data_IF_355839545451
#
_entry.id   IF_355839545451
#
_cell.length_a   1.000
_cell.length_b   1.000
_cell.length_c   1.000
_cell.angle_alpha   90.00
_cell.angle_beta   90.00
_cell.angle_gamma   90.00
#
_symmetry.space_group_name_H-M   'P 1'
#
loop_
_entity.id
_entity.type
_entity.pdbx_description
1 polymer ?
2 polymer ?
3 non-polymer ?
4 water ?
#
# COMPACT_ATOMS: atom_id res chain seq x y z
N UNK A 5 19.06 6.07 -5.20
CA UNK A 5 19.63 4.83 -5.72
C UNK A 5 19.01 3.62 -5.02
N UNK A 6 18.33 2.79 -5.81
CA UNK A 6 17.76 1.55 -5.31
C UNK A 6 18.79 0.44 -5.49
N UNK A 7 19.07 -0.28 -4.42
CA UNK A 7 19.98 -1.42 -4.47
C UNK A 7 19.19 -2.70 -4.21
N UNK A 8 19.78 -3.82 -4.64
CA UNK A 8 19.13 -5.12 -4.57
C UNK A 8 20.05 -6.10 -3.85
N UNK A 9 19.45 -6.96 -3.02
CA UNK A 9 20.18 -7.93 -2.22
C UNK A 9 19.25 -9.08 -1.90
N UNK A 10 19.79 -10.22 -1.51
CA UNK A 10 18.92 -11.33 -1.08
C UNK A 10 18.21 -10.96 0.22
N UNK A 11 17.02 -11.53 0.39
CA UNK A 11 16.30 -11.36 1.64
C UNK A 11 16.96 -12.19 2.73
N UNK A 12 17.07 -11.62 3.93
CA UNK A 12 17.64 -12.31 5.07
C UNK A 12 16.73 -12.14 6.28
N UNK A 13 16.99 -12.84 7.38
CA UNK A 13 15.99 -12.89 8.46
C UNK A 13 15.73 -11.55 9.13
N UNK A 14 16.58 -10.54 8.96
CA UNK A 14 16.26 -9.24 9.53
C UNK A 14 15.09 -8.59 8.83
N UNK A 15 14.72 -9.08 7.65
CA UNK A 15 13.60 -8.60 6.86
C UNK A 15 12.27 -9.25 7.24
N UNK A 16 12.26 -10.18 8.19
CA UNK A 16 11.09 -11.04 8.38
C UNK A 16 9.84 -10.21 8.71
N UNK A 17 9.91 -9.36 9.73
CA UNK A 17 8.70 -8.64 10.12
C UNK A 17 8.25 -7.69 9.02
N UNK A 18 9.19 -6.98 8.39
CA UNK A 18 8.84 -6.09 7.28
C UNK A 18 8.18 -6.85 6.14
N UNK A 19 8.73 -8.02 5.80
CA UNK A 19 8.18 -8.81 4.70
C UNK A 19 6.75 -9.23 4.99
N UNK A 20 6.50 -9.73 6.21
CA UNK A 20 5.16 -10.17 6.58
C UNK A 20 4.17 -9.00 6.55
N UNK A 21 4.59 -7.84 7.05
CA UNK A 21 3.70 -6.68 7.09
C UNK A 21 3.30 -6.23 5.69
N UNK A 22 4.28 -6.11 4.78
CA UNK A 22 3.95 -5.67 3.43
C UNK A 22 2.99 -6.65 2.78
N UNK A 23 3.26 -7.96 2.94
CA UNK A 23 2.39 -8.96 2.31
C UNK A 23 0.96 -8.82 2.81
N UNK A 24 0.76 -8.69 4.13
CA UNK A 24 -0.63 -8.68 4.56
C UNK A 24 -1.30 -7.38 4.21
N UNK A 25 -0.53 -6.33 3.91
CA UNK A 25 -1.09 -5.05 3.51
C UNK A 25 -1.37 -4.92 2.01
N UNK A 26 -0.69 -5.66 1.14
CA UNK A 26 -0.90 -5.46 -0.29
C UNK A 26 -1.42 -6.69 -1.02
N UNK A 27 -1.41 -7.87 -0.40
CA UNK A 27 -2.02 -9.03 -1.08
C UNK A 27 -3.27 -9.49 -0.34
N UNK A 28 -4.39 -9.69 -1.05
CA UNK A 28 -5.60 -10.21 -0.37
C UNK A 28 -5.52 -11.67 0.01
N UNK A 29 -4.62 -12.45 -0.58
CA UNK A 29 -4.38 -13.81 -0.13
C UNK A 29 -3.46 -13.76 1.09
N UNK A 30 -3.81 -14.48 2.14
CA UNK A 30 -3.05 -14.49 3.39
C UNK A 30 -2.09 -15.67 3.42
N UNK A 31 -0.87 -15.45 3.91
CA UNK A 31 0.15 -16.48 3.98
C UNK A 31 0.55 -16.77 5.42
N UNK A 32 0.97 -18.00 5.65
CA UNK A 32 1.34 -18.49 6.97
C UNK A 32 2.78 -18.14 7.30
N UNK A 33 3.08 -18.15 8.60
CA UNK A 33 4.42 -17.82 9.07
C UNK A 33 5.50 -18.66 8.37
N UNK A 34 5.22 -19.95 8.15
CA UNK A 34 6.25 -20.84 7.63
C UNK A 34 6.71 -20.40 6.24
N UNK A 35 5.82 -19.79 5.46
CA UNK A 35 6.22 -19.26 4.16
C UNK A 35 7.32 -18.22 4.33
N UNK A 36 7.10 -17.26 5.22
CA UNK A 36 8.07 -16.20 5.41
C UNK A 36 9.36 -16.73 6.02
N UNK A 37 9.25 -17.65 6.98
CA UNK A 37 10.45 -18.28 7.51
C UNK A 37 11.24 -18.96 6.40
N UNK A 38 10.55 -19.67 5.51
CA UNK A 38 11.22 -20.30 4.37
C UNK A 38 11.91 -19.26 3.49
N UNK A 39 11.23 -18.14 3.21
CA UNK A 39 11.84 -17.11 2.36
C UNK A 39 13.13 -16.59 2.99
N UNK A 40 13.08 -16.20 4.27
CA UNK A 40 14.23 -15.49 4.83
C UNK A 40 15.39 -16.43 5.09
N UNK A 41 15.14 -17.72 5.28
CA UNK A 41 16.24 -18.64 5.53
C UNK A 41 16.97 -19.06 4.26
N UNK A 42 16.50 -18.64 3.09
CA UNK A 42 17.03 -19.12 1.84
C UNK A 42 16.45 -20.47 1.49
N UNK A 43 17.30 -21.49 1.45
CA UNK A 43 16.84 -22.84 1.18
C UNK A 43 16.28 -23.02 -0.22
N UNK A 44 15.02 -23.46 -0.30
CA UNK A 44 14.40 -23.78 -1.58
C UNK A 44 13.68 -22.61 -2.22
N UNK A 45 13.58 -21.47 -1.54
CA UNK A 45 12.95 -20.28 -2.12
C UNK A 45 14.04 -19.26 -2.39
N UNK A 46 14.05 -18.71 -3.60
CA UNK A 46 15.00 -17.68 -3.97
C UNK A 46 14.27 -16.34 -3.96
N UNK A 47 14.96 -15.30 -3.53
CA UNK A 47 14.26 -14.03 -3.38
C UNK A 47 15.24 -12.88 -3.59
N UNK A 48 14.68 -11.74 -3.94
CA UNK A 48 15.44 -10.51 -4.10
C UNK A 48 14.70 -9.41 -3.36
N UNK A 49 15.45 -8.59 -2.64
CA UNK A 49 14.91 -7.43 -1.96
C UNK A 49 15.43 -6.18 -2.65
N UNK A 50 14.58 -5.17 -2.69
CA UNK A 50 14.94 -3.83 -3.13
C UNK A 50 14.99 -2.94 -1.89
N UNK A 51 16.05 -2.14 -1.78
CA UNK A 51 16.24 -1.25 -0.65
C UNK A 51 16.63 0.13 -1.15
N UNK A 52 16.18 1.17 -0.45
CA UNK A 52 16.56 2.54 -0.75
C UNK A 52 17.61 2.97 0.27
N UNK A 53 18.87 2.98 -0.16
CA UNK A 53 19.96 3.29 0.76
C UNK A 53 19.89 4.72 1.32
N UNK A 54 19.02 5.57 0.78
CA UNK A 54 18.97 6.97 1.21
C UNK A 54 17.85 7.27 2.20
N UNK A 55 17.01 6.28 2.54
CA UNK A 55 15.93 6.53 3.48
C UNK A 55 16.49 6.94 4.84
N UNK A 56 15.92 7.96 5.49
CA UNK A 56 16.40 8.36 6.81
C UNK A 56 15.75 7.53 7.91
N UNK A 57 15.95 7.95 9.16
CA UNK A 57 15.34 7.33 10.33
C UNK A 57 15.87 5.92 10.58
N UNK A 58 17.04 5.59 10.03
CA UNK A 58 17.54 4.24 10.18
C UNK A 58 16.72 3.19 9.46
N UNK A 59 15.95 3.60 8.46
CA UNK A 59 15.23 2.67 7.60
C UNK A 59 15.95 2.44 6.28
N UNK A 60 17.22 2.86 6.17
CA UNK A 60 17.97 2.75 4.93
C UNK A 60 18.28 1.30 4.55
N UNK A 61 17.99 0.34 5.42
CA UNK A 61 18.13 -1.06 5.06
C UNK A 61 16.79 -1.77 4.96
N UNK A 62 15.69 -1.07 5.23
CA UNK A 62 14.37 -1.68 5.18
C UNK A 62 13.96 -1.89 3.74
N UNK A 63 13.47 -3.07 3.41
CA UNK A 63 13.15 -3.27 2.02
C UNK A 63 11.91 -2.48 1.65
N UNK A 64 11.87 -2.05 0.40
CA UNK A 64 10.73 -1.37 -0.18
C UNK A 64 10.20 -2.09 -1.41
N UNK A 65 10.71 -3.30 -1.68
CA UNK A 65 10.20 -4.15 -2.75
C UNK A 65 10.81 -5.53 -2.64
N UNK A 66 10.19 -6.48 -3.31
CA UNK A 66 10.66 -7.86 -3.20
C UNK A 66 10.07 -8.69 -4.32
N UNK A 67 10.72 -9.81 -4.58
CA UNK A 67 10.16 -10.89 -5.37
C UNK A 67 10.61 -12.18 -4.74
N UNK A 68 9.70 -13.15 -4.63
CA UNK A 68 10.02 -14.47 -4.13
C UNK A 68 9.65 -15.52 -5.19
N UNK A 69 10.40 -16.61 -5.22
CA UNK A 69 10.18 -17.61 -6.27
C UNK A 69 10.70 -18.96 -5.80
N UNK A 70 10.22 -20.02 -6.45
CA UNK A 70 10.77 -21.35 -6.20
C UNK A 70 11.01 -22.06 -7.52
N UNK A 71 11.94 -23.02 -7.48
CA UNK A 71 12.22 -23.85 -8.65
C UNK A 71 11.30 -25.06 -8.61
N UNK A 72 10.61 -25.32 -9.73
CA UNK A 72 9.76 -26.49 -9.85
C UNK A 72 10.20 -27.29 -11.07
N UNK A 73 9.87 -28.59 -11.05
CA UNK A 73 10.07 -29.43 -12.21
C UNK A 73 9.09 -29.09 -13.32
N UNK A 74 9.59 -28.87 -14.53
CA UNK A 74 8.72 -28.49 -15.63
C UNK A 74 7.69 -29.58 -15.93
N UNK A 75 8.14 -30.83 -16.01
CA UNK A 75 7.22 -31.91 -16.38
C UNK A 75 6.06 -32.04 -15.40
N UNK A 76 6.23 -31.62 -14.15
CA UNK A 76 5.17 -31.73 -13.16
C UNK A 76 4.45 -30.41 -12.91
N UNK A 77 4.64 -29.41 -13.77
CA UNK A 77 3.95 -28.13 -13.64
C UNK A 77 2.66 -28.12 -14.44
N UNK A 78 1.85 -27.08 -14.20
CA UNK A 78 0.58 -26.92 -14.90
C UNK A 78 0.75 -26.47 -16.34
N UNK A 79 1.96 -26.06 -16.75
CA UNK A 79 2.23 -25.64 -18.12
C UNK A 79 3.18 -26.60 -18.82
N UNK A 80 3.18 -27.87 -18.42
CA UNK A 80 4.12 -28.83 -19.00
C UNK A 80 3.91 -29.00 -20.50
N UNK A 81 2.65 -28.97 -20.95
CA UNK A 81 2.36 -29.16 -22.38
C UNK A 81 2.82 -27.99 -23.23
N UNK A 82 3.12 -26.84 -22.62
CA UNK A 82 3.50 -25.65 -23.35
C UNK A 82 4.99 -25.60 -23.67
N UNK A 83 5.82 -26.34 -22.93
CA UNK A 83 7.27 -26.23 -22.94
C UNK A 83 7.87 -27.18 -23.97
N UNK A 84 8.98 -26.76 -24.56
CA UNK A 84 9.82 -27.63 -25.38
C UNK A 84 11.01 -28.10 -24.53
N UNK A 85 11.18 -29.41 -24.43
CA UNK A 85 12.14 -29.99 -23.51
C UNK A 85 13.48 -30.27 -24.18
N UNK A 86 14.53 -30.30 -23.35
CA UNK A 86 15.88 -30.64 -23.81
C UNK A 86 16.34 -31.95 -23.19
N UNK A 90 19.68 -32.57 -18.69
CA UNK A 90 19.09 -32.60 -17.36
C UNK A 90 17.59 -32.36 -17.36
N UNK A 91 16.93 -32.72 -16.24
CA UNK A 91 15.50 -32.57 -16.14
C UNK A 91 15.11 -31.10 -16.12
N UNK A 92 14.23 -30.71 -17.04
CA UNK A 92 13.86 -29.31 -17.16
C UNK A 92 13.16 -28.79 -15.93
N UNK A 93 13.38 -27.52 -15.64
CA UNK A 93 12.76 -26.88 -14.49
C UNK A 93 12.17 -25.55 -14.92
N UNK A 94 11.38 -24.98 -14.02
CA UNK A 94 10.79 -23.65 -14.17
C UNK A 94 10.99 -22.89 -12.88
N UNK A 95 11.02 -21.57 -12.98
CA UNK A 95 11.01 -20.71 -11.81
C UNK A 95 9.61 -20.14 -11.67
N UNK A 96 8.97 -20.43 -10.54
CA UNK A 96 7.62 -19.95 -10.26
C UNK A 96 7.72 -18.74 -9.33
N UNK A 97 7.31 -17.56 -9.82
CA UNK A 97 7.30 -16.39 -8.95
C UNK A 97 6.12 -16.52 -8.01
N UNK A 98 6.41 -16.55 -6.70
CA UNK A 98 5.41 -16.71 -5.65
C UNK A 98 4.74 -15.38 -5.29
N UNK A 99 5.53 -14.37 -4.94
CA UNK A 99 4.99 -13.04 -4.68
C UNK A 99 5.93 -11.98 -5.25
N UNK A 100 5.35 -10.83 -5.60
CA UNK A 100 6.08 -9.70 -6.16
C UNK A 100 5.38 -8.44 -5.69
N UNK A 101 6.11 -7.50 -5.13
CA UNK A 101 5.45 -6.27 -4.73
C UNK A 101 6.42 -5.14 -4.48
N UNK A 102 5.90 -3.92 -4.58
CA UNK A 102 6.66 -2.70 -4.31
C UNK A 102 5.82 -1.81 -3.42
N UNK A 103 6.45 -1.24 -2.38
CA UNK A 103 5.76 -0.32 -1.48
C UNK A 103 5.18 0.85 -2.28
N UNK A 104 3.99 1.30 -1.86
CA UNK A 104 3.19 2.18 -2.68
C UNK A 104 3.94 3.45 -3.07
N UNK A 105 4.62 4.09 -2.11
CA UNK A 105 5.35 5.32 -2.40
C UNK A 105 6.57 5.11 -3.30
N UNK A 106 6.95 3.87 -3.58
CA UNK A 106 8.10 3.57 -4.44
C UNK A 106 7.69 3.04 -5.81
N UNK A 107 6.40 3.04 -6.13
CA UNK A 107 5.96 2.50 -7.40
C UNK A 107 6.22 3.48 -8.54
N UNK A 108 6.17 2.95 -9.76
CA UNK A 108 6.30 3.73 -10.98
C UNK A 108 7.70 4.30 -11.13
N UNK A 109 8.70 3.58 -10.63
CA UNK A 109 10.10 3.92 -10.81
C UNK A 109 10.88 2.80 -11.48
N UNK A 110 10.22 1.74 -11.93
CA UNK A 110 10.91 0.63 -12.55
C UNK A 110 11.49 -0.39 -11.59
N UNK A 111 11.11 -0.34 -10.31
CA UNK A 111 11.67 -1.30 -9.35
C UNK A 111 11.15 -2.71 -9.64
N UNK A 112 9.85 -2.84 -9.90
CA UNK A 112 9.31 -4.17 -10.21
C UNK A 112 9.95 -4.73 -11.47
N UNK A 113 10.12 -3.89 -12.50
CA UNK A 113 10.80 -4.33 -13.72
C UNK A 113 12.20 -4.83 -13.40
N UNK A 114 12.93 -4.10 -12.57
CA UNK A 114 14.26 -4.52 -12.17
C UNK A 114 14.22 -5.85 -11.40
N UNK A 115 13.23 -6.01 -10.52
CA UNK A 115 13.12 -7.26 -9.76
C UNK A 115 12.82 -8.44 -10.68
N UNK A 116 11.89 -8.27 -11.63
CA UNK A 116 11.63 -9.36 -12.57
C UNK A 116 12.86 -9.67 -13.39
N UNK A 117 13.58 -8.63 -13.83
CA UNK A 117 14.81 -8.86 -14.56
C UNK A 117 15.80 -9.70 -13.74
N UNK A 118 15.87 -9.46 -12.43
CA UNK A 118 16.74 -10.28 -11.59
C UNK A 118 16.32 -11.75 -11.62
N UNK A 119 15.01 -12.01 -11.63
CA UNK A 119 14.52 -13.38 -11.72
C UNK A 119 14.83 -13.97 -13.09
N UNK A 120 14.59 -13.21 -14.16
CA UNK A 120 14.84 -13.75 -15.49
C UNK A 120 16.33 -14.01 -15.69
N UNK A 121 17.17 -13.08 -15.24
CA UNK A 121 18.62 -13.27 -15.32
C UNK A 121 19.06 -14.53 -14.57
N UNK A 122 18.52 -14.72 -13.37
CA UNK A 122 18.82 -15.93 -12.59
C UNK A 122 18.43 -17.18 -13.35
N UNK A 123 17.19 -17.23 -13.85
CA UNK A 123 16.68 -18.40 -14.56
C UNK A 123 17.48 -18.68 -15.83
N UNK A 124 17.86 -17.62 -16.55
CA UNK A 124 18.65 -17.84 -17.75
C UNK A 124 19.95 -18.57 -17.43
N UNK A 125 20.52 -18.31 -16.26
CA UNK A 125 21.78 -18.89 -15.85
C UNK A 125 21.74 -20.35 -15.45
N UNK A 126 20.56 -20.95 -15.41
CA UNK A 126 20.40 -22.38 -15.10
C UNK A 126 20.15 -23.09 -16.42
N UNK A 127 21.03 -23.97 -16.87
CA UNK A 127 20.84 -24.57 -18.21
C UNK A 127 19.54 -25.34 -18.35
N UNK A 128 19.11 -26.04 -17.30
CA UNK A 128 17.90 -26.85 -17.40
C UNK A 128 16.61 -26.03 -17.35
N UNK A 129 16.69 -24.74 -17.07
CA UNK A 129 15.50 -23.94 -16.82
C UNK A 129 14.81 -23.59 -18.13
N UNK A 130 13.48 -23.72 -18.13
CA UNK A 130 12.65 -23.55 -19.31
C UNK A 130 11.84 -22.27 -19.32
N UNK A 131 11.80 -21.54 -18.21
CA UNK A 131 11.05 -20.30 -18.18
C UNK A 131 10.68 -19.91 -16.76
N UNK A 132 9.95 -18.80 -16.69
CA UNK A 132 9.44 -18.20 -15.46
C UNK A 132 7.93 -18.07 -15.63
N UNK A 133 7.15 -18.39 -14.60
CA UNK A 133 5.71 -18.17 -14.70
C UNK A 133 5.15 -17.75 -13.35
N UNK A 134 3.90 -17.30 -13.39
CA UNK A 134 3.26 -16.70 -12.23
C UNK A 134 1.76 -16.64 -12.47
N UNK A 135 1.03 -16.39 -11.40
CA UNK A 135 -0.40 -16.12 -11.46
C UNK A 135 -0.64 -14.68 -11.03
N UNK A 136 -1.59 -14.02 -11.69
CA UNK A 136 -1.99 -12.68 -11.30
C UNK A 136 -3.52 -12.61 -11.30
N UNK A 137 -4.09 -11.89 -10.33
CA UNK A 137 -5.55 -11.81 -10.22
C UNK A 137 -6.11 -10.97 -11.36
N UNK A 138 -7.28 -11.35 -11.86
CA UNK A 138 -7.90 -10.56 -12.90
C UNK A 138 -8.13 -9.13 -12.41
N UNK A 139 -7.98 -8.18 -13.32
CA UNK A 139 -8.26 -6.76 -13.07
C UNK A 139 -7.15 -6.10 -12.25
N UNK A 140 -6.02 -6.79 -12.03
CA UNK A 140 -4.83 -6.16 -11.44
C UNK A 140 -4.06 -5.52 -12.58
N UNK A 141 -4.57 -4.38 -13.06
CA UNK A 141 -4.06 -3.81 -14.30
C UNK A 141 -2.59 -3.37 -14.21
N UNK A 142 -2.10 -2.77 -13.11
CA UNK A 142 -0.67 -2.43 -13.09
C UNK A 142 0.23 -3.65 -13.27
N UNK A 143 -0.10 -4.77 -12.61
CA UNK A 143 0.74 -5.95 -12.74
C UNK A 143 0.62 -6.57 -14.13
N UNK A 144 -0.60 -6.65 -14.66
CA UNK A 144 -0.80 -7.26 -15.96
C UNK A 144 -0.02 -6.51 -17.03
N UNK A 145 -0.11 -5.17 -17.01
CA UNK A 145 0.63 -4.36 -17.97
C UNK A 145 2.13 -4.61 -17.83
N UNK A 146 2.63 -4.70 -16.59
CA UNK A 146 4.05 -4.95 -16.37
C UNK A 146 4.50 -6.26 -17.02
N UNK A 147 3.77 -7.35 -16.75
CA UNK A 147 4.17 -8.63 -17.31
C UNK A 147 4.11 -8.60 -18.83
N UNK A 148 3.10 -7.94 -19.40
CA UNK A 148 3.05 -7.86 -20.86
C UNK A 148 4.19 -7.01 -21.40
N UNK A 149 4.57 -5.96 -20.66
CA UNK A 149 5.69 -5.11 -21.06
C UNK A 149 6.99 -5.88 -21.11
N UNK A 150 7.12 -6.93 -20.30
CA UNK A 150 8.35 -7.72 -20.26
C UNK A 150 8.20 -9.05 -20.98
N UNK A 151 7.24 -9.15 -21.89
CA UNK A 151 7.12 -10.25 -22.84
C UNK A 151 6.73 -11.58 -22.19
N UNK A 152 6.12 -11.55 -21.01
CA UNK A 152 5.37 -12.71 -20.54
C UNK A 152 4.12 -12.87 -21.39
N UNK A 153 3.78 -14.10 -21.72
CA UNK A 153 2.56 -14.41 -22.47
C UNK A 153 1.48 -14.92 -21.52
N UNK A 154 0.25 -14.44 -21.71
CA UNK A 154 -0.89 -15.01 -21.01
C UNK A 154 -1.35 -16.26 -21.72
N UNK A 155 -1.24 -17.41 -21.05
CA UNK A 155 -1.56 -18.69 -21.66
C UNK A 155 -2.82 -19.33 -21.10
N UNK A 156 -3.40 -18.78 -20.03
CA UNK A 156 -4.54 -19.43 -19.39
C UNK A 156 -5.28 -18.43 -18.51
N UNK A 157 -6.61 -18.54 -18.49
CA UNK A 157 -7.44 -17.85 -17.51
C UNK A 157 -8.07 -18.91 -16.61
N UNK A 158 -7.80 -18.83 -15.31
CA UNK A 158 -8.29 -19.81 -14.36
C UNK A 158 -9.51 -19.25 -13.65
N UNK A 159 -10.67 -19.82 -13.94
CA UNK A 159 -11.93 -19.29 -13.43
C UNK A 159 -12.06 -19.59 -11.94
N UNK A 160 -12.26 -18.55 -11.14
CA UNK A 160 -12.48 -18.75 -9.71
C UNK A 160 -11.27 -19.27 -8.99
N UNK A 161 -10.08 -18.82 -9.40
CA UNK A 161 -8.82 -19.35 -8.88
C UNK A 161 -8.60 -18.96 -7.42
N UNK A 162 -8.92 -17.72 -7.06
CA UNK A 162 -8.66 -17.19 -5.73
C UNK A 162 -9.92 -17.14 -4.89
N UNK A 163 -9.81 -17.56 -3.62
CA UNK A 163 -10.88 -17.43 -2.64
C UNK A 163 -10.51 -16.30 -1.68
N UNK A 164 -11.30 -15.23 -1.68
CA UNK A 164 -11.04 -14.05 -0.88
C UNK A 164 -12.36 -13.58 -0.29
N UNK A 165 -12.48 -13.63 1.03
CA UNK A 165 -13.68 -13.15 1.71
C UNK A 165 -14.93 -13.77 1.09
N UNK A 166 -14.87 -15.08 0.85
CA UNK A 166 -16.04 -15.81 0.39
C UNK A 166 -16.43 -15.59 -1.06
N UNK A 167 -15.59 -14.93 -1.85
CA UNK A 167 -15.87 -14.73 -3.26
C UNK A 167 -14.71 -15.25 -4.09
N UNK A 168 -15.02 -15.65 -5.32
CA UNK A 168 -14.00 -16.18 -6.22
C UNK A 168 -13.64 -15.15 -7.27
N UNK A 169 -12.35 -15.09 -7.60
CA UNK A 169 -11.82 -14.16 -8.59
C UNK A 169 -10.93 -14.95 -9.54
N UNK A 170 -10.96 -14.56 -10.81
CA UNK A 170 -10.15 -15.24 -11.80
C UNK A 170 -8.68 -14.88 -11.64
N UNK A 171 -7.81 -15.79 -12.09
CA UNK A 171 -6.40 -15.50 -12.25
C UNK A 171 -6.00 -15.74 -13.69
N UNK A 172 -4.90 -15.10 -14.09
CA UNK A 172 -4.26 -15.34 -15.37
C UNK A 172 -2.88 -15.92 -15.12
N UNK A 173 -2.49 -16.86 -15.98
CA UNK A 173 -1.18 -17.52 -15.88
C UNK A 173 -0.29 -16.91 -16.95
N UNK A 174 0.76 -16.21 -16.53
CA UNK A 174 1.72 -15.59 -17.42
C UNK A 174 3.02 -16.38 -17.45
N UNK A 175 3.61 -16.51 -18.64
CA UNK A 175 4.80 -17.32 -18.84
C UNK A 175 5.83 -16.55 -19.65
N UNK A 176 7.08 -16.62 -19.22
CA UNK A 176 8.21 -16.11 -19.99
C UNK A 176 9.08 -17.30 -20.35
N UNK A 177 9.18 -17.61 -21.64
CA UNK A 177 9.92 -18.78 -22.08
C UNK A 177 11.40 -18.45 -22.23
N UNK A 178 12.26 -19.39 -21.80
CA UNK A 178 13.70 -19.19 -21.71
C UNK A 178 14.43 -20.36 -22.37
N UNK A 179 15.66 -20.09 -22.80
CA UNK A 179 16.56 -21.13 -23.30
C UNK A 179 15.91 -21.95 -24.40
N UNK A 180 15.20 -21.26 -25.30
CA UNK A 180 14.59 -21.90 -26.45
C UNK A 180 13.42 -22.80 -26.16
N UNK A 181 12.87 -22.77 -24.94
CA UNK A 181 11.77 -23.65 -24.60
C UNK A 181 10.47 -23.18 -25.24
N UNK B 5 -17.12 -6.50 12.07
CA UNK B 5 -15.81 -6.75 11.47
C UNK B 5 -14.89 -5.55 11.69
N UNK B 6 -15.11 -4.49 10.93
CA UNK B 6 -14.30 -3.28 11.08
C UNK B 6 -14.83 -2.45 12.24
N UNK B 7 -13.96 -2.15 13.21
CA UNK B 7 -14.32 -1.37 14.37
C UNK B 7 -13.45 -0.12 14.44
N UNK B 8 -13.92 0.89 15.17
CA UNK B 8 -13.24 2.17 15.24
C UNK B 8 -12.93 2.49 16.69
N UNK B 9 -11.73 3.02 16.91
CA UNK B 9 -11.28 3.35 18.26
C UNK B 9 -10.27 4.47 18.16
N UNK B 10 -10.03 5.19 19.27
CA UNK B 10 -8.95 6.19 19.27
C UNK B 10 -7.62 5.50 19.01
N UNK B 11 -6.71 6.23 18.37
CA UNK B 11 -5.33 5.76 18.27
C UNK B 11 -4.66 5.89 19.63
N UNK B 12 -3.81 4.93 19.98
CA UNK B 12 -3.12 4.97 21.26
C UNK B 12 -1.64 4.66 21.06
N UNK B 13 -0.83 4.84 22.10
CA UNK B 13 0.64 4.72 21.93
C UNK B 13 1.09 3.40 21.38
N UNK B 14 0.35 2.31 21.55
CA UNK B 14 0.87 1.04 21.02
C UNK B 14 0.69 0.92 19.52
N UNK B 15 -0.02 1.87 18.91
CA UNK B 15 -0.14 1.99 17.46
C UNK B 15 1.02 2.75 16.83
N UNK B 16 1.96 3.28 17.63
CA UNK B 16 2.95 4.23 17.10
C UNK B 16 3.72 3.66 15.91
N UNK B 17 4.35 2.50 16.08
CA UNK B 17 5.21 2.01 15.00
C UNK B 17 4.40 1.71 13.76
N UNK B 18 3.21 1.15 13.94
CA UNK B 18 2.33 0.85 12.81
C UNK B 18 1.91 2.14 12.12
N UNK B 19 1.55 3.15 12.89
CA UNK B 19 1.12 4.41 12.31
C UNK B 19 2.24 5.04 11.48
N UNK B 20 3.45 5.09 12.04
CA UNK B 20 4.58 5.66 11.31
C UNK B 20 4.86 4.88 10.04
N UNK B 21 4.76 3.55 10.11
CA UNK B 21 5.09 2.72 8.96
C UNK B 21 4.11 2.95 7.83
N UNK B 22 2.81 2.93 8.13
CA UNK B 22 1.81 3.17 7.07
C UNK B 22 2.03 4.52 6.41
N UNK B 23 2.27 5.57 7.21
CA UNK B 23 2.52 6.90 6.64
C UNK B 23 3.72 6.89 5.70
N UNK B 24 4.85 6.29 6.12
CA UNK B 24 6.04 6.25 5.25
C UNK B 24 5.75 5.54 3.95
N UNK B 25 4.84 4.57 3.97
CA UNK B 25 4.62 3.71 2.83
C UNK B 25 3.55 4.22 1.87
N UNK B 26 2.66 5.12 2.31
CA UNK B 26 1.57 5.54 1.44
C UNK B 26 1.54 7.05 1.18
N UNK B 27 2.27 7.86 1.94
CA UNK B 27 2.38 9.28 1.60
C UNK B 27 3.79 9.65 1.13
N UNK B 28 3.92 10.48 0.09
CA UNK B 28 5.25 10.92 -0.34
C UNK B 28 5.85 12.02 0.52
N UNK B 29 5.10 12.56 1.47
CA UNK B 29 5.58 13.56 2.40
C UNK B 29 6.04 12.86 3.66
N UNK B 30 7.23 13.21 4.16
CA UNK B 30 7.74 12.66 5.41
C UNK B 30 7.40 13.56 6.60
N UNK B 31 6.85 12.97 7.65
CA UNK B 31 6.48 13.69 8.86
C UNK B 31 7.45 13.38 9.99
N UNK B 32 7.63 14.36 10.87
CA UNK B 32 8.61 14.26 11.94
C UNK B 32 8.07 13.43 13.10
N UNK B 33 8.99 12.88 13.89
CA UNK B 33 8.62 11.99 14.99
C UNK B 33 7.61 12.64 15.92
N UNK B 34 7.77 13.94 16.18
CA UNK B 34 6.88 14.60 17.13
C UNK B 34 5.42 14.55 16.66
N UNK B 35 5.18 14.58 15.35
CA UNK B 35 3.81 14.48 14.86
C UNK B 35 3.15 13.19 15.33
N UNK B 36 3.85 12.06 15.15
CA UNK B 36 3.27 10.77 15.51
C UNK B 36 3.14 10.62 17.03
N UNK B 37 4.10 11.15 17.79
CA UNK B 37 3.97 11.19 19.23
C UNK B 37 2.73 11.97 19.64
N UNK B 38 2.50 13.12 19.00
CA UNK B 38 1.31 13.92 19.30
C UNK B 38 0.04 13.16 18.95
N UNK B 39 0.05 12.40 17.84
CA UNK B 39 -1.13 11.64 17.47
C UNK B 39 -1.45 10.59 18.53
N UNK B 40 -0.48 9.74 18.87
CA UNK B 40 -0.81 8.60 19.73
C UNK B 40 -1.03 9.02 21.17
N UNK B 41 -0.42 10.12 21.62
CA UNK B 41 -0.57 10.58 22.99
C UNK B 41 -1.78 11.49 23.20
N UNK B 42 -2.27 12.12 22.15
CA UNK B 42 -3.31 13.11 22.29
C UNK B 42 -2.74 14.46 22.67
N UNK B 43 -3.65 15.41 22.82
CA UNK B 43 -3.27 16.81 22.88
C UNK B 43 -4.17 17.50 21.87
N UNK B 44 -3.62 18.36 21.02
CA UNK B 44 -4.49 19.06 20.09
C UNK B 44 -4.81 18.25 18.85
N UNK B 45 -4.22 17.07 18.66
CA UNK B 45 -4.59 16.19 17.56
C UNK B 45 -5.56 15.13 18.04
N UNK B 46 -6.69 15.00 17.34
CA UNK B 46 -7.68 13.95 17.58
C UNK B 46 -7.63 12.99 16.40
N UNK B 47 -7.97 11.72 16.65
CA UNK B 47 -7.75 10.70 15.63
C UNK B 47 -8.68 9.53 15.84
N UNK B 48 -8.88 8.78 14.75
CA UNK B 48 -9.68 7.57 14.73
C UNK B 48 -8.90 6.48 14.02
N UNK B 49 -8.94 5.28 14.57
CA UNK B 49 -8.35 4.11 13.92
C UNK B 49 -9.48 3.19 13.47
N UNK B 50 -9.28 2.56 12.33
CA UNK B 50 -10.10 1.43 11.90
C UNK B 50 -9.30 0.15 12.12
N UNK B 51 -9.96 -0.86 12.69
CA UNK B 51 -9.36 -2.15 12.99
C UNK B 51 -10.29 -3.25 12.50
N UNK B 52 -9.70 -4.38 12.10
CA UNK B 52 -10.46 -5.55 11.67
C UNK B 52 -10.39 -6.59 12.79
N UNK B 53 -11.42 -6.62 13.64
CA UNK B 53 -11.43 -7.56 14.75
C UNK B 53 -11.67 -8.99 14.30
N UNK B 54 -12.29 -9.19 13.14
CA UNK B 54 -12.54 -10.53 12.62
C UNK B 54 -11.31 -11.17 12.01
N UNK B 55 -10.12 -10.63 12.28
CA UNK B 55 -8.88 -11.17 11.72
C UNK B 55 -8.44 -12.41 12.50
N UNK B 56 -7.86 -13.40 11.81
CA UNK B 56 -7.45 -14.63 12.51
C UNK B 56 -5.97 -14.65 12.88
N UNK B 57 -5.18 -13.73 12.32
CA UNK B 57 -3.75 -13.72 12.57
C UNK B 57 -3.42 -12.95 13.83
N UNK B 58 -2.19 -13.15 14.31
CA UNK B 58 -1.73 -12.47 15.52
C UNK B 58 -1.74 -10.96 15.43
N UNK B 59 -1.94 -10.38 14.25
CA UNK B 59 -1.92 -8.94 14.07
C UNK B 59 -3.33 -8.34 13.98
N UNK B 60 -4.32 -9.03 14.53
CA UNK B 60 -5.71 -8.63 14.33
C UNK B 60 -6.02 -7.25 14.90
N UNK B 61 -5.35 -6.85 15.98
CA UNK B 61 -5.62 -5.57 16.64
C UNK B 61 -4.88 -4.40 16.00
N UNK B 62 -4.06 -4.63 14.97
CA UNK B 62 -3.34 -3.52 14.37
C UNK B 62 -4.27 -2.67 13.50
N UNK B 63 -3.96 -1.39 13.37
CA UNK B 63 -4.89 -0.61 12.59
C UNK B 63 -4.67 -0.83 11.10
N UNK B 64 -5.75 -0.69 10.35
CA UNK B 64 -5.72 -0.82 8.90
C UNK B 64 -6.28 0.43 8.22
N UNK B 65 -6.56 1.46 9.01
CA UNK B 65 -6.99 2.75 8.50
C UNK B 65 -6.94 3.76 9.62
N UNK B 66 -6.88 5.04 9.25
CA UNK B 66 -6.78 6.12 10.23
C UNK B 66 -7.22 7.44 9.60
N UNK B 67 -7.62 8.36 10.46
CA UNK B 67 -7.71 9.78 10.09
C UNK B 67 -7.22 10.57 11.29
N UNK B 68 -6.46 11.62 11.03
CA UNK B 68 -5.96 12.52 12.05
C UNK B 68 -6.45 13.94 11.75
N UNK B 69 -6.62 14.75 12.79
CA UNK B 69 -7.26 16.05 12.61
C UNK B 69 -6.97 16.94 13.81
N UNK B 70 -7.20 18.23 13.63
CA UNK B 70 -7.13 19.14 14.77
C UNK B 70 -8.17 20.23 14.62
N UNK B 71 -8.59 20.77 15.76
CA UNK B 71 -9.56 21.86 15.78
C UNK B 71 -8.78 23.16 15.70
N UNK B 72 -9.19 24.04 14.80
CA UNK B 72 -8.52 25.33 14.63
C UNK B 72 -9.54 26.44 14.70
N UNK B 73 -9.06 27.63 15.08
CA UNK B 73 -9.88 28.83 15.03
C UNK B 73 -10.13 29.21 13.58
N UNK B 74 -11.40 29.38 13.22
CA UNK B 74 -11.74 29.75 11.85
C UNK B 74 -11.02 31.02 11.42
N UNK B 75 -10.98 32.02 12.31
CA UNK B 75 -10.38 33.30 11.99
C UNK B 75 -8.88 33.22 11.76
N UNK B 76 -8.23 32.12 12.11
CA UNK B 76 -6.82 31.95 11.81
C UNK B 76 -6.57 30.87 10.77
N UNK B 77 -7.61 30.29 10.20
CA UNK B 77 -7.47 29.24 9.21
C UNK B 77 -7.23 29.84 7.83
N UNK B 78 -6.79 28.99 6.90
CA UNK B 78 -6.62 29.47 5.54
C UNK B 78 -7.94 29.76 4.83
N UNK B 79 -9.09 29.44 5.42
CA UNK B 79 -10.34 29.89 4.80
C UNK B 79 -11.02 30.91 5.69
N UNK B 80 -10.22 31.68 6.43
CA UNK B 80 -10.78 32.73 7.28
C UNK B 80 -11.59 33.74 6.47
N UNK B 81 -11.28 33.89 5.18
CA UNK B 81 -12.02 34.81 4.33
C UNK B 81 -13.40 34.27 3.95
N UNK B 82 -13.67 32.98 4.15
CA UNK B 82 -14.97 32.41 3.78
C UNK B 82 -15.87 32.14 4.98
N UNK B 83 -15.34 32.12 6.20
CA UNK B 83 -16.10 31.71 7.37
C UNK B 83 -16.38 32.94 8.25
N UNK B 84 -17.58 32.98 8.81
CA UNK B 84 -17.94 34.02 9.79
C UNK B 84 -18.93 33.46 10.81
N UNK B 88 -21.95 37.56 18.96
CA UNK B 88 -20.98 36.46 18.88
C UNK B 88 -21.38 35.33 19.82
N UNK B 89 -21.73 34.19 19.22
CA UNK B 89 -22.10 32.98 19.94
C UNK B 89 -20.90 32.21 20.46
N UNK B 90 -19.70 32.74 20.30
CA UNK B 90 -18.47 32.02 20.55
C UNK B 90 -17.54 32.09 19.35
N UNK B 91 -16.29 31.70 19.60
CA UNK B 91 -15.29 31.72 18.54
C UNK B 91 -15.57 30.60 17.54
N UNK B 92 -15.72 30.96 16.27
CA UNK B 92 -15.92 29.94 15.24
C UNK B 92 -14.72 29.02 15.12
N UNK B 93 -14.99 27.74 14.88
CA UNK B 93 -13.92 26.75 14.73
C UNK B 93 -14.15 25.95 13.46
N UNK B 94 -13.10 25.20 13.10
CA UNK B 94 -13.08 24.28 11.97
C UNK B 94 -12.32 23.03 12.39
N UNK B 95 -12.62 21.91 11.74
CA UNK B 95 -11.83 20.70 11.92
C UNK B 95 -10.95 20.53 10.69
N UNK B 96 -9.64 20.51 10.91
CA UNK B 96 -8.65 20.41 9.86
C UNK B 96 -8.17 18.97 9.83
N UNK B 97 -8.55 18.21 8.80
CA UNK B 97 -8.06 16.84 8.66
C UNK B 97 -6.63 16.89 8.15
N UNK B 98 -5.73 16.18 8.85
CA UNK B 98 -4.30 16.28 8.53
C UNK B 98 -3.86 15.14 7.63
N UNK B 99 -4.09 13.89 8.06
CA UNK B 99 -3.80 12.73 7.23
C UNK B 99 -4.94 11.73 7.30
N UNK B 100 -5.09 10.97 6.22
CA UNK B 100 -6.19 10.01 6.06
C UNK B 100 -5.68 8.89 5.17
N UNK B 101 -5.84 7.64 5.61
CA UNK B 101 -5.37 6.54 4.78
C UNK B 101 -5.97 5.23 5.20
N UNK B 102 -6.03 4.31 4.24
CA UNK B 102 -6.49 2.94 4.48
C UNK B 102 -5.50 2.00 3.82
N UNK B 103 -5.15 0.93 4.54
CA UNK B 103 -4.20 -0.02 4.00
C UNK B 103 -4.75 -0.64 2.70
N UNK B 104 -3.85 -0.93 1.77
CA UNK B 104 -4.26 -1.24 0.40
C UNK B 104 -5.27 -2.39 0.33
N UNK B 105 -5.03 -3.49 1.03
CA UNK B 105 -5.92 -4.64 0.96
C UNK B 105 -7.28 -4.39 1.60
N UNK B 106 -7.44 -3.30 2.35
CA UNK B 106 -8.72 -2.93 2.95
C UNK B 106 -9.45 -1.81 2.22
N UNK B 107 -8.94 -1.37 1.07
CA UNK B 107 -9.58 -0.28 0.35
C UNK B 107 -10.83 -0.76 -0.39
N UNK B 108 -11.67 0.20 -0.78
CA UNK B 108 -12.89 -0.09 -1.55
C UNK B 108 -13.88 -0.95 -0.75
N UNK B 109 -13.91 -0.70 0.57
CA UNK B 109 -14.89 -1.29 1.47
C UNK B 109 -15.72 -0.24 2.22
N UNK B 110 -15.51 1.05 1.94
CA UNK B 110 -16.20 2.12 2.62
C UNK B 110 -15.54 2.59 3.89
N UNK B 111 -14.30 2.14 4.16
CA UNK B 111 -13.65 2.48 5.43
C UNK B 111 -13.28 3.96 5.47
N UNK B 112 -12.70 4.50 4.40
CA UNK B 112 -12.41 5.93 4.41
C UNK B 112 -13.69 6.74 4.54
N UNK B 113 -14.76 6.34 3.84
CA UNK B 113 -16.02 7.06 4.02
C UNK B 113 -16.47 7.03 5.48
N UNK B 114 -16.33 5.86 6.13
CA UNK B 114 -16.73 5.76 7.54
C UNK B 114 -15.86 6.64 8.43
N UNK B 115 -14.56 6.66 8.16
CA UNK B 115 -13.64 7.48 8.94
C UNK B 115 -13.98 8.96 8.82
N UNK B 116 -14.17 9.43 7.60
CA UNK B 116 -14.59 10.82 7.40
C UNK B 116 -15.91 11.09 8.11
N UNK B 117 -16.84 10.13 8.03
CA UNK B 117 -18.12 10.33 8.72
C UNK B 117 -17.93 10.42 10.23
N UNK B 118 -16.95 9.71 10.78
CA UNK B 118 -16.59 9.89 12.19
C UNK B 118 -16.19 11.33 12.47
N UNK B 119 -15.36 11.92 11.61
CA UNK B 119 -14.90 13.28 11.83
C UNK B 119 -16.05 14.27 11.71
N UNK B 120 -16.91 14.09 10.71
CA UNK B 120 -18.04 15.00 10.52
C UNK B 120 -18.98 14.95 11.72
N UNK B 121 -19.29 13.74 12.18
CA UNK B 121 -20.13 13.62 13.37
C UNK B 121 -19.49 14.33 14.56
N UNK B 122 -18.18 14.15 14.74
CA UNK B 122 -17.46 14.81 15.83
C UNK B 122 -17.54 16.34 15.70
N UNK B 123 -17.31 16.84 14.48
CA UNK B 123 -17.33 18.29 14.27
C UNK B 123 -18.69 18.89 14.57
N UNK B 124 -19.76 18.15 14.29
CA UNK B 124 -21.10 18.65 14.58
C UNK B 124 -21.35 18.79 16.08
N UNK B 125 -20.53 18.17 16.92
CA UNK B 125 -20.62 18.36 18.35
C UNK B 125 -19.75 19.45 18.92
N UNK B 126 -18.95 20.13 18.09
CA UNK B 126 -18.05 21.18 18.56
C UNK B 126 -18.76 22.52 18.53
N UNK B 127 -18.68 23.32 19.60
CA UNK B 127 -19.38 24.62 19.60
C UNK B 127 -18.91 25.51 18.46
N UNK B 128 -19.88 26.05 17.72
CA UNK B 128 -19.63 27.01 16.66
C UNK B 128 -18.64 26.45 15.63
N UNK B 129 -18.65 25.15 15.42
CA UNK B 129 -17.81 24.57 14.38
C UNK B 129 -18.48 24.75 13.02
N UNK B 130 -17.75 25.31 12.06
CA UNK B 130 -18.33 25.75 10.80
C UNK B 130 -17.96 24.85 9.62
N UNK B 131 -17.14 23.84 9.82
CA UNK B 131 -16.80 22.97 8.72
C UNK B 131 -15.60 22.11 9.00
N UNK B 132 -15.31 21.25 8.02
CA UNK B 132 -14.16 20.34 8.00
C UNK B 132 -13.39 20.64 6.72
N UNK B 133 -12.06 20.65 6.79
CA UNK B 133 -11.34 20.88 5.54
C UNK B 133 -10.06 20.05 5.53
N UNK B 134 -9.49 19.94 4.34
CA UNK B 134 -8.30 19.11 4.14
C UNK B 134 -7.61 19.52 2.83
N UNK B 135 -6.41 18.99 2.62
CA UNK B 135 -5.66 19.20 1.40
C UNK B 135 -5.41 17.84 0.76
N UNK B 136 -5.42 17.83 -0.57
CA UNK B 136 -5.16 16.62 -1.35
C UNK B 136 -4.26 17.01 -2.51
N UNK B 137 -3.34 16.12 -2.87
CA UNK B 137 -2.44 16.43 -3.98
C UNK B 137 -3.18 16.28 -5.30
N UNK B 138 -2.80 17.11 -6.26
CA UNK B 138 -3.43 17.03 -7.57
C UNK B 138 -3.24 15.64 -8.16
N UNK B 139 -4.28 15.11 -8.79
CA UNK B 139 -4.26 13.83 -9.49
C UNK B 139 -4.35 12.61 -8.57
N UNK B 140 -4.64 12.81 -7.28
CA UNK B 140 -5.00 11.71 -6.38
C UNK B 140 -6.49 11.44 -6.56
N UNK B 141 -6.81 10.76 -7.66
CA UNK B 141 -8.20 10.66 -8.10
C UNK B 141 -9.09 9.86 -7.15
N UNK B 142 -8.61 8.75 -6.58
CA UNK B 142 -9.44 8.06 -5.58
C UNK B 142 -9.85 8.95 -4.42
N UNK B 143 -8.94 9.76 -3.89
CA UNK B 143 -9.29 10.63 -2.78
C UNK B 143 -10.24 11.73 -3.25
N UNK B 144 -9.92 12.34 -4.39
CA UNK B 144 -10.72 13.45 -4.88
C UNK B 144 -12.16 13.00 -5.10
N UNK B 145 -12.33 11.81 -5.68
CA UNK B 145 -13.68 11.30 -5.90
C UNK B 145 -14.43 11.12 -4.58
N UNK B 146 -13.73 10.61 -3.57
CA UNK B 146 -14.34 10.39 -2.26
C UNK B 146 -14.79 11.71 -1.66
N UNK B 147 -13.93 12.73 -1.67
CA UNK B 147 -14.31 13.99 -1.06
C UNK B 147 -15.53 14.57 -1.75
N UNK B 148 -15.57 14.50 -3.09
CA UNK B 148 -16.71 15.07 -3.80
C UNK B 148 -17.99 14.30 -3.50
N UNK B 149 -17.90 12.96 -3.43
CA UNK B 149 -19.07 12.16 -3.10
C UNK B 149 -19.64 12.55 -1.75
N UNK B 150 -18.79 12.97 -0.83
CA UNK B 150 -19.18 13.33 0.52
C UNK B 150 -19.47 14.81 0.68
N UNK B 151 -19.59 15.54 -0.43
CA UNK B 151 -20.04 16.92 -0.39
C UNK B 151 -18.99 17.89 0.12
N UNK B 152 -17.71 17.50 0.12
CA UNK B 152 -16.64 18.49 0.22
C UNK B 152 -16.57 19.24 -1.10
N UNK B 153 -16.33 20.54 -1.00
CA UNK B 153 -16.25 21.43 -2.16
C UNK B 153 -14.80 21.81 -2.41
N UNK B 154 -14.37 21.70 -3.65
CA UNK B 154 -13.00 22.05 -4.04
C UNK B 154 -12.93 23.57 -4.15
N UNK B 155 -12.54 24.25 -3.06
CA UNK B 155 -12.65 25.70 -3.05
C UNK B 155 -11.44 26.40 -3.65
N UNK B 156 -10.28 25.77 -3.67
CA UNK B 156 -9.20 26.43 -4.40
C UNK B 156 -8.06 25.46 -4.68
N UNK B 157 -7.26 25.83 -5.67
CA UNK B 157 -6.06 25.10 -6.05
C UNK B 157 -4.87 25.92 -5.61
N UNK B 158 -3.98 25.30 -4.85
CA UNK B 158 -2.80 25.96 -4.29
C UNK B 158 -1.60 25.51 -5.12
N UNK B 159 -1.04 26.43 -5.91
CA UNK B 159 0.08 26.09 -6.77
C UNK B 159 1.34 25.81 -5.94
N UNK B 160 1.98 24.68 -6.18
CA UNK B 160 3.26 24.40 -5.53
C UNK B 160 3.18 24.17 -4.03
N UNK B 161 2.02 23.74 -3.54
CA UNK B 161 1.79 23.54 -2.12
C UNK B 161 2.72 22.49 -1.52
N UNK B 162 2.99 21.41 -2.22
CA UNK B 162 3.79 20.31 -1.70
C UNK B 162 5.20 20.35 -2.25
N UNK B 163 6.17 20.03 -1.41
CA UNK B 163 7.56 19.92 -1.81
C UNK B 163 7.99 18.46 -1.65
N UNK B 164 8.34 17.82 -2.77
CA UNK B 164 8.68 16.40 -2.76
C UNK B 164 9.93 16.21 -3.60
N UNK B 165 11.03 15.83 -2.97
CA UNK B 165 12.30 15.64 -3.66
C UNK B 165 12.66 16.89 -4.46
N UNK B 166 12.49 18.05 -3.84
CA UNK B 166 12.84 19.31 -4.46
C UNK B 166 11.89 19.81 -5.53
N UNK B 167 10.81 19.09 -5.81
CA UNK B 167 9.84 19.48 -6.82
C UNK B 167 8.53 19.87 -6.15
N UNK B 168 7.84 20.84 -6.74
CA UNK B 168 6.59 21.37 -6.20
C UNK B 168 5.40 20.71 -6.91
N UNK B 169 4.37 20.41 -6.13
CA UNK B 169 3.13 19.84 -6.66
C UNK B 169 1.95 20.61 -6.09
N UNK B 170 0.88 20.71 -6.88
CA UNK B 170 -0.30 21.46 -6.46
C UNK B 170 -1.15 20.66 -5.47
N UNK B 171 -1.87 21.37 -4.62
CA UNK B 171 -2.90 20.74 -3.80
C UNK B 171 -4.25 21.38 -4.10
N UNK B 172 -5.31 20.62 -3.82
CA UNK B 172 -6.66 21.16 -3.76
C UNK B 172 -7.10 21.27 -2.32
N UNK B 173 -7.73 22.39 -1.97
CA UNK B 173 -8.35 22.57 -0.67
C UNK B 173 -9.82 22.18 -0.77
N UNK B 174 -10.24 21.23 0.06
CA UNK B 174 -11.61 20.73 0.08
C UNK B 174 -12.25 21.10 1.41
N UNK B 175 -13.49 21.61 1.35
CA UNK B 175 -14.18 22.11 2.52
C UNK B 175 -15.57 21.48 2.57
N UNK B 176 -15.92 20.92 3.73
CA UNK B 176 -17.28 20.46 4.03
C UNK B 176 -17.92 21.49 4.95
N UNK B 177 -18.95 22.18 4.47
CA UNK B 177 -19.55 23.27 5.24
C UNK B 177 -20.59 22.74 6.23
N UNK B 178 -20.50 23.22 7.47
CA UNK B 178 -21.46 22.92 8.52
C UNK B 178 -22.22 24.19 8.87
N UNK B 179 -23.55 24.11 8.84
CA UNK B 179 -24.40 25.27 9.15
C UNK B 179 -24.37 26.32 8.06
N UNK C 1 1.03 -13.54 -7.39
CA UNK C 1 0.47 -13.96 -6.15
C UNK C 1 0.05 -15.42 -6.15
N UNK C 2 0.86 -16.33 -5.51
CA UNK C 2 0.64 -17.73 -5.39
C UNK C 2 -0.70 -17.89 -4.58
N UNK C 3 -1.58 -18.93 -4.90
CA UNK C 3 -2.84 -19.16 -4.21
C UNK C 3 -2.57 -19.62 -2.71
N UNK C 4 -3.57 -19.54 -1.75
CA UNK C 4 -3.50 -19.94 -0.30
C UNK C 4 -2.63 -21.25 0.00
N UNK D 1 -3.63 15.00 3.07
CA UNK D 1 -2.29 15.06 3.40
C UNK D 1 -1.79 16.47 3.60
N UNK D 2 -1.35 16.87 4.79
CA UNK D 2 -0.85 18.14 5.12
C UNK D 2 0.71 18.18 4.76
N UNK D 3 1.40 19.40 4.53
CA UNK D 3 2.87 19.46 4.28
C UNK D 3 3.53 19.11 5.66
N UNK D 4 4.88 18.80 5.82
CA UNK D 4 5.57 18.49 7.11
C UNK D 4 5.94 19.78 7.96
#
# INVERSE_FOLDING_TARGET
ARRPTICFRPINPSDLERLEQIHRDIFPIRYESEFFQNVVNGGDIVSWAAVDRSRPDGHSEELIGFVTAKIVLAKESEISDLIRYDSSKGEGTLVYILTLGVVETYRKRGIAKALINEVVKYSSGIPVCRGVYLHVIAHNNPAIRLYKRMSFRCVRRLHGFYLINGQHFDSYLFVYFINGS
ARRPTICFRPINPSDLERLEQIHRDIFPIRYESEFFQNVVNGGDIVSWAAVDRSRPDGHSEELIGFVTAKIVLAKESEISDLIRYDSSKGEGTLVYILTLGVVETYRKRGIAKALINEVVKYSSGIPVCRGVYLHVIAHNNPAIRLYKRMSFRCVRRLHGFYLINGQHFDSYLFVYFINGS
MVNA
MVNA
#
